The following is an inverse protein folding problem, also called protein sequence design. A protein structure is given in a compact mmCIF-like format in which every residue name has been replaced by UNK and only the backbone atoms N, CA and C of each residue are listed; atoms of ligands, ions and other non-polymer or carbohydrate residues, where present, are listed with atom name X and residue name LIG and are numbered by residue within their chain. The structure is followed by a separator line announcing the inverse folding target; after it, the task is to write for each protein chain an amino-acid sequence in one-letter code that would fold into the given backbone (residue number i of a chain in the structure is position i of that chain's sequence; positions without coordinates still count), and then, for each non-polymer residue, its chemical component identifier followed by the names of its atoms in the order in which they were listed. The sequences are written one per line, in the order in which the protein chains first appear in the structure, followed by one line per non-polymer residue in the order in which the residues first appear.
data_IF_830621734732
#
_entry.id   IF_830621734732
#
_cell.length_a   1.000
_cell.length_b   1.000
_cell.length_c   1.000
_cell.angle_alpha   90.00
_cell.angle_beta   90.00
_cell.angle_gamma   90.00
#
_symmetry.space_group_name_H-M   'P 1'
#
loop_
_entity.id
_entity.type
_entity.pdbx_description
1 polymer ?
#
# COMPACT_ATOMS: atom_id res chain seq x y z
N UNK A 1 63.48 -4.99 -12.79
CA UNK A 1 63.16 -4.81 -10.98
C UNK A 1 61.98 -4.17 -11.23
N UNK A 2 60.67 -5.23 -10.48
CA UNK A 2 59.09 -5.00 -10.40
C UNK A 2 58.16 -5.02 -11.96
N UNK A 3 58.57 -6.41 -11.52
CA UNK A 3 57.22 -7.31 -11.64
C UNK A 3 56.95 -8.27 -10.92
N UNK A 4 56.49 -8.03 -9.84
CA UNK A 4 56.02 -8.69 -8.93
C UNK A 4 54.65 -8.44 -8.08
N UNK A 5 54.09 -7.34 -8.32
CA UNK A 5 53.12 -6.61 -7.47
C UNK A 5 51.88 -6.87 -8.11
N UNK A 6 51.60 -7.56 -9.13
CA UNK A 6 50.60 -7.43 -10.20
C UNK A 6 49.63 -9.23 -9.69
N UNK A 7 50.47 -10.07 -9.34
CA UNK A 7 49.87 -11.28 -8.72
C UNK A 7 49.44 -11.09 -7.47
N UNK A 8 49.69 -10.08 -6.71
CA UNK A 8 49.18 -10.24 -5.11
C UNK A 8 47.58 -9.71 -4.86
N UNK A 9 47.11 -8.42 -5.75
CA UNK A 9 46.50 -7.78 -5.82
C UNK A 9 45.32 -8.37 -6.25
N UNK A 10 45.68 -9.52 -7.42
CA UNK A 10 44.02 -10.35 -8.28
C UNK A 10 43.49 -11.35 -7.27
N UNK A 11 44.75 -11.78 -6.22
CA UNK A 11 44.00 -12.46 -5.17
C UNK A 11 43.42 -12.36 -3.76
N UNK A 12 43.51 -11.19 -3.61
CA UNK A 12 42.36 -10.53 -2.50
C UNK A 12 41.29 -9.97 -3.34
N UNK A 13 40.90 -9.42 -4.26
CA UNK A 13 39.66 -9.26 -5.28
C UNK A 13 38.70 -10.57 -5.56
N UNK A 14 39.27 -11.58 -5.19
CA UNK A 14 38.63 -12.96 -5.57
C UNK A 14 37.99 -13.47 -4.02
N UNK A 15 39.02 -13.20 -3.08
CA UNK A 15 38.24 -13.33 -1.57
C UNK A 15 37.20 -12.17 -1.44
N UNK A 16 37.07 -11.22 -1.54
CA UNK A 16 35.91 -10.45 -1.24
C UNK A 16 34.79 -10.69 -2.21
N UNK A 17 34.81 -11.84 -2.94
CA UNK A 17 33.14 -12.12 -3.65
C UNK A 17 32.76 -12.73 -3.43
N UNK A 18 33.33 -14.00 -2.44
CA UNK A 18 32.55 -15.05 -2.30
C UNK A 18 32.02 -15.07 -0.54
N UNK A 19 32.08 -13.86 0.03
CA UNK A 19 31.49 -14.08 1.70
C UNK A 19 30.24 -12.83 1.23
N UNK A 20 30.20 -12.60 0.55
CA UNK A 20 28.49 -11.94 0.01
C UNK A 20 27.29 -13.19 -0.38
N UNK A 21 27.49 -13.92 0.53
CA UNK A 21 26.15 -14.85 0.97
C UNK A 21 24.93 -14.33 0.75
N UNK A 22 24.72 -14.46 -0.88
CA UNK A 22 23.03 -13.80 -0.76
C UNK A 22 22.42 -14.20 -0.10
N UNK A 23 21.50 -14.18 0.96
CA UNK A 23 20.51 -14.60 1.28
C UNK A 23 19.30 -14.29 0.79
N UNK A 24 18.95 -15.17 0.20
CA UNK A 24 17.77 -15.58 -0.76
C UNK A 24 16.98 -15.48 0.49
N UNK A 25 16.07 -14.41 0.67
CA UNK A 25 14.92 -13.92 1.56
C UNK A 25 13.71 -14.73 0.69
N UNK A 26 13.33 -15.59 0.70
CA UNK A 26 12.39 -16.79 -0.27
C UNK A 26 11.09 -15.69 0.21
N UNK A 27 10.51 -15.03 -0.97
CA UNK A 27 9.21 -14.21 -0.85
C UNK A 27 8.29 -15.53 -0.70
N UNK A 28 8.10 -15.51 0.05
CA UNK A 28 6.53 -16.95 0.31
C UNK A 28 5.54 -16.13 0.21
N UNK A 29 4.99 -16.36 -0.85
CA UNK A 29 3.79 -16.09 -1.87
C UNK A 29 2.93 -15.86 -0.56
N UNK A 30 2.07 -15.35 -0.24
CA UNK A 30 1.00 -15.00 0.36
C UNK A 30 -0.15 -15.97 -0.03
N UNK A 31 -0.61 -16.65 1.37
CA UNK A 31 -1.51 -18.20 0.97
C UNK A 31 -2.70 -17.01 0.20
N UNK A 32 -3.47 -18.45 -0.51
CA UNK A 32 -4.36 -17.54 -1.73
C UNK A 32 -5.82 -17.88 -0.03
N UNK A 33 -6.83 -16.43 -0.53
CA UNK A 33 -7.86 -16.68 0.24
C UNK A 33 -8.43 -18.16 0.61
N UNK A 34 -9.00 -18.39 1.43
CA UNK A 34 -10.26 -19.77 1.00
C UNK A 34 -11.67 -19.60 -0.02
N UNK A 35 -11.40 -20.41 -0.12
CA UNK A 35 -13.48 -20.29 -1.09
C UNK A 35 -14.61 -19.84 -0.86
N UNK A 36 -14.97 -18.26 -1.62
CA UNK A 36 -15.90 -17.75 -0.94
C UNK A 36 -15.36 -16.70 -0.28
N UNK A 37 -14.28 -16.74 0.12
CA UNK A 37 -13.79 -14.73 0.82
C UNK A 37 -14.68 -14.00 0.20
N UNK A 38 -15.13 -12.79 1.01
CA UNK A 38 -15.58 -11.71 0.42
C UNK A 38 -14.23 -11.14 0.01
N UNK A 39 -14.10 -10.52 -1.29
CA UNK A 39 -13.98 -8.78 -1.65
C UNK A 39 -13.61 -7.61 -1.09
N UNK A 40 -12.97 -7.71 -0.29
CA UNK A 40 -12.85 -6.31 0.52
C UNK A 40 -12.59 -4.54 -0.28
N UNK A 41 -13.34 -3.71 -0.10
CA UNK A 41 -13.54 -3.07 -0.90
C UNK A 41 -13.50 -1.80 0.32
N UNK A 42 -12.40 -0.82 0.34
CA UNK A 42 -11.85 0.04 1.62
C UNK A 42 -12.26 0.96 0.74
N UNK A 43 -12.66 1.80 0.83
CA UNK A 43 -13.41 3.68 0.79
C UNK A 43 -12.11 4.65 1.53
N UNK A 44 -11.58 5.40 1.18
CA UNK A 44 -10.79 6.28 1.61
C UNK A 44 -11.64 7.23 1.39
N UNK A 45 -12.42 8.48 2.11
CA UNK A 45 -13.26 9.08 1.94
C UNK A 45 -13.06 10.72 2.82
N UNK A 46 -14.00 11.90 2.88
CA UNK A 46 -14.30 12.49 4.07
C UNK A 46 -15.31 13.41 3.40
N UNK A 47 -16.02 14.05 4.35
CA UNK A 47 -16.83 14.91 4.42
C UNK A 47 -16.94 16.01 3.95
N UNK A 48 -15.57 16.87 3.96
CA UNK A 48 -14.48 17.87 3.76
C UNK A 48 -14.04 17.73 2.47
N UNK A 49 -14.61 16.29 1.66
CA UNK A 49 -13.97 16.47 0.15
C UNK A 49 -15.17 16.21 -1.06
N UNK A 50 -14.94 17.42 -1.15
CA UNK A 50 -16.18 17.66 -2.70
C UNK A 50 -16.70 16.82 -3.40
N UNK A 51 -15.55 15.78 -4.09
CA UNK A 51 -15.57 14.64 -5.04
C UNK A 51 -16.17 13.51 -4.07
N UNK A 52 -15.91 13.27 -3.07
CA UNK A 52 -16.14 11.86 -2.07
C UNK A 52 -17.79 11.48 -2.46
N UNK A 53 -18.80 12.41 -2.59
CA UNK A 53 -20.30 12.08 -2.62
C UNK A 53 -20.62 10.97 -3.70
N UNK A 54 -20.12 10.35 -4.82
CA UNK A 54 -19.91 10.18 -5.93
C UNK A 54 -19.73 8.83 -5.56
N UNK A 55 -18.50 8.09 -4.74
CA UNK A 55 -17.70 7.02 -4.54
C UNK A 55 -18.38 6.81 -3.05
N UNK A 56 -19.33 7.48 -2.40
CA UNK A 56 -19.99 7.29 -0.82
C UNK A 56 -21.17 6.70 -1.21
N UNK A 57 -21.97 6.81 -2.44
CA UNK A 57 -22.69 6.08 -2.86
C UNK A 57 -22.70 4.79 -3.49
N UNK A 58 -21.85 4.52 -4.73
CA UNK A 58 -21.00 3.39 -5.11
C UNK A 58 -20.73 2.63 -4.05
N UNK A 59 -20.23 2.92 -3.53
CA UNK A 59 -19.28 1.82 -1.53
C UNK A 59 -20.77 1.83 -1.34
N UNK A 60 -21.96 2.23 -0.89
CA UNK A 60 -23.15 1.76 -0.50
C UNK A 60 -23.94 1.17 -1.30
N UNK A 61 -24.14 1.34 -2.41
CA UNK A 61 -24.30 -0.26 -3.42
C UNK A 61 -23.37 -1.31 -3.22
N UNK A 62 -22.17 -1.45 -3.24
CA UNK A 62 -21.10 -2.03 -3.42
C UNK A 62 -21.60 -3.01 -1.74
N UNK A 63 -21.88 -2.73 -0.62
CA UNK A 63 -22.16 -3.23 0.47
C UNK A 63 -23.66 -4.00 0.88
N UNK A 64 -24.43 -4.03 -0.52
CA UNK A 64 -26.11 -4.65 -0.52
C UNK A 64 -25.24 -5.96 -1.80
N UNK A 65 -24.21 -5.93 -1.86
CA UNK A 65 -23.65 -7.40 -2.73
C UNK A 65 -23.31 -8.39 -2.21
N UNK A 66 -23.28 -9.41 -2.63
CA UNK A 66 -23.26 -10.57 -1.68
C UNK A 66 -21.23 -10.62 -2.01
N UNK A 67 -20.68 -11.34 -1.09
CA UNK A 67 -19.49 -11.59 -1.07
C UNK A 67 -18.54 -10.24 -1.33
N UNK A 68 -19.19 -9.08 -0.88
CA UNK A 68 -18.22 -7.87 -0.76
C UNK A 68 -18.38 -7.33 0.90
N UNK A 69 -17.39 -7.05 1.25
CA UNK A 69 -17.08 -6.43 2.18
C UNK A 69 -16.84 -5.19 2.21
N UNK A 70 -17.81 -3.78 2.06
CA UNK A 70 -17.14 -2.31 1.75
C UNK A 70 -17.27 -1.90 3.34
N UNK A 71 -15.74 -1.32 3.36
CA UNK A 71 -15.47 -0.72 4.08
C UNK A 71 -15.06 1.41 4.41
N UNK A 72 -15.66 1.80 4.87
CA UNK A 72 -15.85 3.67 4.88
C UNK A 72 -14.54 3.78 5.84
N UNK A 73 -13.55 4.66 5.49
CA UNK A 73 -12.34 5.48 6.08
C UNK A 73 -12.77 6.86 6.23
N UNK A 74 -12.69 7.20 6.93
CA UNK A 74 -12.50 9.09 7.06
C UNK A 74 -11.37 9.25 7.54
N UNK A 75 -10.79 9.87 6.22
CA UNK A 75 -9.40 10.60 6.54
C UNK A 75 -9.35 11.60 7.36
N UNK A 76 -8.49 12.39 8.11
CA UNK A 76 -8.13 13.60 8.58
C UNK A 76 -7.56 14.65 7.82
N UNK A 77 -7.14 14.23 6.82
CA UNK A 77 -6.07 15.75 6.21
C UNK A 77 -7.26 16.55 5.44
N UNK A 78 -8.48 16.14 5.45
CA UNK A 78 -9.07 17.16 5.07
C UNK A 78 -9.78 18.46 5.87
N UNK A 79 -10.19 18.22 7.40
CA UNK A 79 -10.26 19.27 8.21
C UNK A 79 -9.49 20.49 8.57
N UNK A 80 -8.30 20.38 7.43
CA UNK A 80 -8.15 21.76 7.47
C UNK A 80 -8.70 22.89 6.84
N UNK A 81 -9.45 23.02 5.73
CA UNK A 81 -10.77 23.71 5.35
C UNK A 81 -11.59 24.13 6.07
N UNK A 82 -11.82 24.35 7.48
CA UNK A 82 -12.43 24.90 8.41
C UNK A 82 -14.04 23.65 8.24
N UNK A 83 -14.41 22.72 8.12
CA UNK A 83 -14.90 21.47 8.43
C UNK A 83 -14.16 20.45 9.56
N UNK A 84 -15.13 20.31 10.13
CA UNK A 84 -13.90 19.05 10.86
C UNK A 84 -14.84 17.83 10.53
N UNK A 85 -14.52 16.65 9.92
CA UNK A 85 -15.55 15.49 9.60
C UNK A 85 -15.57 14.26 11.13
N UNK A 86 -16.81 14.51 11.64
CA UNK A 86 -16.39 13.75 13.28
C UNK A 86 -16.49 12.00 13.32
N UNK A 87 -16.02 11.72 11.58
CA UNK A 87 -15.62 10.60 11.87
C UNK A 87 -14.40 10.19 11.41
N UNK A 88 -13.67 11.23 11.19
CA UNK A 88 -12.29 11.65 10.21
C UNK A 88 -11.35 11.37 11.56
N UNK A 89 -10.29 9.92 11.23
CA UNK A 89 -9.08 9.94 12.20
C UNK A 89 -7.83 10.40 11.73
N UNK A 90 -6.32 10.69 12.34
CA UNK A 90 -5.35 10.07 11.53
C UNK A 90 -4.77 8.87 11.75
N UNK A 91 -6.03 8.06 12.05
CA UNK A 91 -5.35 6.35 12.07
C UNK A 91 -6.15 5.55 10.62
N UNK A 92 -7.22 6.43 10.27
CA UNK A 92 -7.66 6.08 8.95
C UNK A 92 -6.54 6.69 8.06
N UNK A 93 -5.77 8.25 7.96
CA UNK A 93 -5.11 8.55 6.97
C UNK A 93 -3.81 7.87 6.76
N UNK A 94 -3.62 6.70 8.32
CA UNK A 94 -2.25 6.54 8.31
C UNK A 94 -2.53 4.97 7.70
N UNK A 95 -3.67 4.65 7.67
CA UNK A 95 -4.12 3.42 7.08
C UNK A 95 -4.00 3.40 5.30
N UNK A 96 -4.68 4.31 4.90
CA UNK A 96 -4.51 4.71 3.64
C UNK A 96 -2.86 5.18 2.83
N UNK A 97 -1.93 5.56 3.54
CA UNK A 97 -0.76 5.62 3.52
C UNK A 97 0.18 4.43 3.24
N UNK A 98 -0.55 3.45 4.18
CA UNK A 98 0.54 2.17 4.74
C UNK A 98 0.39 1.12 3.61
N UNK A 99 -0.77 1.74 2.71
CA UNK A 99 -1.49 0.91 0.82
C UNK A 99 0.05 1.81 0.14
N UNK A 100 0.33 2.65 0.06
CA UNK A 100 1.05 3.40 -1.13
C UNK A 100 2.24 2.98 -1.65
N UNK A 101 3.36 2.07 -0.71
CA UNK A 101 4.01 1.04 -1.17
C UNK A 101 3.68 0.49 -1.99
N UNK A 102 2.67 -0.35 -1.50
CA UNK A 102 2.19 -1.90 -2.21
C UNK A 102 1.33 -1.52 -3.92
N UNK A 103 0.80 -0.26 -3.68
CA UNK A 103 0.45 0.24 -4.64
C UNK A 103 0.93 1.40 -5.78
N UNK A 104 2.25 1.21 -5.32
CA UNK A 104 2.99 2.31 -6.04
C UNK A 104 3.12 4.16 -5.81
N UNK A 105 2.23 4.29 -5.00
CA UNK A 105 1.60 5.16 -5.10
C UNK A 105 2.96 6.50 -4.05
N UNK A 106 2.88 7.89 -4.67
CA UNK A 106 3.95 8.68 -3.96
C UNK A 106 2.93 9.93 -3.17
N UNK A 107 1.58 9.44 -3.22
CA UNK A 107 0.41 10.37 -2.15
C UNK A 107 -0.57 9.52 -2.39
N UNK A 108 -1.07 9.83 -1.06
CA UNK A 108 -2.27 9.54 -0.53
C UNK A 108 -3.71 10.71 -1.60
N UNK A 109 -4.94 10.58 -1.70
CA UNK A 109 -5.77 11.42 -2.43
C UNK A 109 -7.31 10.29 -1.79
N UNK A 110 -8.09 11.40 -1.92
CA UNK A 110 -9.93 11.21 -2.06
C UNK A 110 -10.63 11.58 -3.14
N UNK A 111 -11.82 10.76 -3.66
CA UNK A 111 -12.03 9.51 -3.00
C UNK A 111 -11.15 8.25 -3.63
N UNK A 112 -10.43 7.14 -2.95
CA UNK A 112 -9.90 5.89 -3.14
C UNK A 112 -10.18 5.08 -2.72
N UNK A 113 -10.77 4.36 -3.56
CA UNK A 113 -11.34 2.72 -3.31
C UNK A 113 -10.21 1.83 -3.19
N UNK A 114 -9.58 0.96 -2.13
CA UNK A 114 -8.68 0.19 -2.26
C UNK A 114 -9.55 -1.68 -2.38
N UNK A 115 -8.98 -2.16 -3.02
CA UNK A 115 -9.43 -3.46 -3.63
C UNK A 115 -8.71 -4.89 -3.19
N UNK A 116 -9.07 -5.52 -2.04
CA UNK A 116 -8.18 -6.58 -1.56
C UNK A 116 -6.74 -6.24 -0.96
N UNK A 117 -6.57 -4.73 -1.03
CA UNK A 117 -5.26 -4.49 -0.19
C UNK A 117 -4.35 -4.40 -1.36
N UNK A 118 -5.14 -4.55 -2.87
CA UNK A 118 -3.96 -4.76 -4.09
C UNK A 118 -3.90 -3.71 -5.47
N UNK A 119 -5.23 -3.62 -5.36
CA UNK A 119 -5.69 -2.76 -6.19
C UNK A 119 -6.14 -1.73 -5.67
N UNK A 120 -6.13 -0.61 -6.84
CA UNK A 120 -7.36 1.34 -6.42
C UNK A 120 -7.95 1.19 -7.36
N UNK A 121 -9.03 2.18 -7.09
CA UNK A 121 -9.64 2.90 -8.25
C UNK A 121 -9.95 3.89 -7.95
N UNK A 122 -10.50 5.26 -8.79
CA UNK A 122 -11.37 6.43 -8.03
C UNK A 122 -12.84 6.62 -7.44
#
# INVERSE_FOLDING_TARGET
MRSASKHWTILWLAALLAAFGVSQASLAAAPAPPPNSPVVVELFTSQGCSSCPPADALLGELAQREGVLALSFHVDYWNYIGWKDPYSSPRMTYRQRAYMPALGQRYVYTPQMVIDGRYQEV
#
